data_IF_942499287141
#
_entry.id   IF_942499287141
#
_cell.length_a   1.000
_cell.length_b   1.000
_cell.length_c   1.000
_cell.angle_alpha   90.00
_cell.angle_beta   90.00
_cell.angle_gamma   90.00
#
_symmetry.space_group_name_H-M   'P 1'
#
loop_
_entity.id
_entity.type
_entity.pdbx_description
1 polymer ?
#
# COMPACT_ATOMS: atom_id res chain seq x y z
N UNK A 1 -19.36 13.99 9.70
CA UNK A 1 -18.33 13.42 8.89
C UNK A 1 -16.64 13.35 9.40
N UNK A 2 -16.16 12.34 9.78
CA UNK A 2 -15.43 13.07 9.49
C UNK A 2 -13.77 11.75 10.05
N UNK A 3 -14.49 11.09 10.30
CA UNK A 3 -13.73 9.53 10.48
C UNK A 3 -12.86 9.04 9.57
N UNK A 4 -13.91 9.24 8.49
CA UNK A 4 -13.75 7.97 7.29
C UNK A 4 -12.74 8.92 5.92
N UNK A 5 -12.83 10.16 5.70
CA UNK A 5 -11.77 11.35 4.92
C UNK A 5 -10.64 10.50 5.38
N UNK A 6 -10.03 10.18 6.85
CA UNK A 6 -8.92 10.78 6.79
C UNK A 6 -8.39 9.11 6.90
N UNK A 7 -9.09 7.87 7.41
CA UNK A 7 -8.60 6.20 6.75
C UNK A 7 -8.59 6.34 5.42
N UNK A 8 -9.26 7.09 4.56
CA UNK A 8 -8.99 6.95 2.91
C UNK A 8 -7.78 7.68 2.66
N UNK A 9 -7.41 8.78 3.00
CA UNK A 9 -6.30 9.51 2.92
C UNK A 9 -4.80 8.40 3.22
N UNK A 10 -4.78 8.20 4.27
CA UNK A 10 -4.02 6.85 4.95
C UNK A 10 -3.79 5.80 4.34
N UNK A 11 -5.17 5.25 3.58
CA UNK A 11 -5.07 4.36 2.79
C UNK A 11 -4.75 4.40 1.70
N UNK A 12 -4.70 5.64 1.04
CA UNK A 12 -4.81 5.70 -0.69
C UNK A 12 -3.00 6.28 -0.65
N UNK A 13 -2.24 6.90 0.60
CA UNK A 13 -0.92 6.72 0.98
C UNK A 13 0.12 5.77 1.27
N UNK A 14 -0.68 4.74 1.88
CA UNK A 14 0.05 3.40 2.22
C UNK A 14 0.12 2.55 0.51
N UNK A 15 -0.95 2.77 0.01
CA UNK A 15 -0.87 1.87 -1.00
C UNK A 15 0.23 2.66 -2.10
N UNK A 16 0.08 4.08 -2.54
CA UNK A 16 0.92 4.73 -2.99
C UNK A 16 2.48 4.37 -2.70
N UNK A 17 3.11 4.47 -1.19
CA UNK A 17 4.42 3.74 -0.76
C UNK A 17 4.76 2.16 -1.31
N UNK A 18 3.42 1.49 -1.03
CA UNK A 18 3.56 0.30 -1.69
C UNK A 18 4.04 -0.19 -2.71
N UNK A 19 3.40 0.41 -3.80
CA UNK A 19 3.43 0.54 -4.61
C UNK A 19 4.65 1.30 -5.93
N UNK A 20 4.73 2.26 -4.75
CA UNK A 20 6.41 3.07 -5.94
C UNK A 20 7.44 2.59 -5.43
N UNK A 21 7.59 1.74 -3.81
CA UNK A 21 8.62 1.04 -3.04
C UNK A 21 8.97 -0.46 -4.18
N UNK A 22 7.79 -0.61 -5.08
CA UNK A 22 8.04 -2.17 -5.59
C UNK A 22 7.37 -3.11 -5.02
N UNK A 23 7.27 -2.93 -3.25
CA UNK A 23 6.85 -4.34 -2.91
C UNK A 23 5.27 -4.71 -3.44
N UNK A 24 4.39 -4.26 -3.79
CA UNK A 24 3.26 -4.58 -4.35
C UNK A 24 2.93 -4.05 -6.09
N UNK A 25 2.58 -4.77 -6.82
CA UNK A 25 2.45 -4.25 -8.31
C UNK A 25 0.75 -4.01 -8.17
N UNK A 26 0.28 -2.76 -8.90
CA UNK A 26 -1.27 -2.96 -8.86
C UNK A 26 -1.54 -3.94 -10.21
N UNK A 27 -2.51 -4.29 -10.24
CA UNK A 27 -2.78 -4.83 -11.53
C UNK A 27 -3.28 -4.48 -12.52
N UNK A 28 -2.80 -4.46 -13.74
CA UNK A 28 -3.52 -3.77 -14.63
C UNK A 28 -4.96 -4.07 -15.39
N UNK A 29 -5.22 -4.40 -15.35
CA UNK A 29 -6.58 -5.22 -15.16
C UNK A 29 -7.67 -5.07 -14.40
N UNK A 30 -7.66 -4.93 -13.30
CA UNK A 30 -8.25 -5.02 -11.70
C UNK A 30 -8.33 -4.12 -11.07
N UNK A 31 -8.73 -2.74 -11.01
CA UNK A 31 -8.72 -1.74 -10.15
C UNK A 31 -8.93 -2.30 -8.60
N UNK A 32 -8.10 -1.78 -8.09
CA UNK A 32 -7.98 -2.49 -6.20
C UNK A 32 -7.36 -3.87 -5.84
N UNK A 33 -6.87 -4.22 -6.85
CA UNK A 33 -5.75 -5.27 -6.54
C UNK A 33 -4.91 -5.56 -6.94
N UNK A 34 -3.76 -5.76 -5.85
CA UNK A 34 -2.47 -5.80 -5.81
C UNK A 34 -1.74 -7.19 -5.58
N UNK A 35 -0.26 -7.35 -6.29
CA UNK A 35 -0.33 -8.12 -6.40
C UNK A 35 1.67 -8.18 -5.74
N UNK A 36 2.10 -9.04 -4.89
CA UNK A 36 3.39 -8.97 -4.22
C UNK A 36 4.38 -9.15 -4.89
N UNK A 37 5.17 -8.61 -5.30
CA UNK A 37 6.25 -9.08 -5.94
C UNK A 37 7.89 -9.63 -5.41
N UNK A 38 7.27 -10.27 -3.75
CA UNK A 38 8.21 -11.00 -2.96
C UNK A 38 9.82 -9.95 -2.54
N UNK A 39 9.30 -8.77 -2.65
CA UNK A 39 9.85 -7.46 -1.98
C UNK A 39 9.76 -7.76 -0.42
N UNK A 40 11.06 -7.61 -0.10
CA UNK A 40 10.77 -7.41 2.07
C UNK A 40 10.20 -5.89 2.36
N UNK A 41 9.10 -5.73 2.47
CA UNK A 41 8.17 -4.40 3.52
C UNK A 41 9.51 -3.75 4.11
N UNK A 42 10.56 -4.33 4.43
CA UNK A 42 11.44 -3.15 4.78
C UNK A 42 11.69 -1.85 4.01
N UNK A 43 11.82 -2.21 2.47
CA UNK A 43 11.84 -1.45 1.50
C UNK A 43 10.86 -0.34 1.41
N UNK A 44 9.59 -0.81 1.46
CA UNK A 44 8.32 0.03 1.99
C UNK A 44 8.80 0.71 2.44
N UNK A 45 9.24 0.48 3.93
CA UNK A 45 9.26 1.33 5.21
C UNK A 45 9.96 2.54 5.22
N UNK A 46 11.90 1.77 4.44
CA UNK A 46 12.92 2.76 4.42
C UNK A 46 12.09 4.42 3.23
N UNK A 47 11.46 3.51 2.15
CA UNK A 47 10.60 4.60 1.28
C UNK A 47 9.82 5.78 1.67
N UNK A 48 8.51 4.82 2.86
CA UNK A 48 7.45 5.55 3.13
C UNK A 48 8.45 6.72 4.23
N UNK A 49 9.07 6.27 5.19
CA UNK A 49 9.50 7.09 6.01
C UNK A 49 10.70 8.11 5.05
N UNK A 50 11.31 8.42 4.23
CA UNK A 50 11.93 9.28 3.17
C UNK A 50 11.01 10.04 2.73
N UNK A 51 9.77 9.33 2.03
CA UNK A 51 8.50 10.48 1.73
C UNK A 51 8.10 11.27 2.71
N UNK A 52 7.72 10.78 3.91
CA UNK A 52 7.12 11.05 4.96
C UNK A 52 7.89 12.09 5.53
N UNK A 53 9.14 12.12 5.68
CA UNK A 53 10.59 13.57 6.17
C UNK A 53 10.41 14.17 5.40
N UNK A 54 9.97 14.07 3.84
CA UNK A 54 9.72 15.10 2.76
C UNK A 54 8.65 15.86 2.45
N UNK A 55 7.55 15.12 3.53
CA UNK A 55 6.09 15.57 3.28
C UNK A 55 5.16 15.56 4.81
N UNK A 56 6.26 16.35 5.43
CA UNK A 56 5.89 15.80 7.00
C UNK A 56 4.58 16.62 7.12
N UNK A 57 4.80 17.69 6.90
CA UNK A 57 3.40 19.36 7.34
C UNK A 57 1.76 18.43 6.17
N UNK A 58 2.48 17.96 5.63
CA UNK A 58 1.04 17.14 4.45
C UNK A 58 0.80 15.24 4.69
N UNK A 59 1.11 14.96 5.65
CA UNK A 59 1.00 13.59 5.64
C UNK A 59 0.06 13.78 6.07
N UNK A 60 -1.25 12.48 6.35
CA UNK A 60 -2.09 12.04 7.17
C UNK A 60 -1.75 11.52 8.50
N UNK A 61 -1.01 11.62 8.88
CA UNK A 61 -0.03 10.68 9.95
C UNK A 61 0.59 11.91 11.02
N UNK A 62 0.42 11.67 12.19
CA UNK A 62 0.40 12.20 13.77
C UNK A 62 2.02 12.31 13.85
N UNK A 63 2.12 10.87 13.61
CA UNK A 63 3.73 10.25 13.81
C UNK A 63 4.04 8.96 12.48
N UNK A 64 5.03 8.83 12.66
CA UNK A 64 6.13 7.57 12.09
C UNK A 64 5.52 6.28 12.19
N UNK A 65 4.94 5.87 13.55
CA UNK A 65 4.54 5.07 14.30
C UNK A 65 3.32 4.68 13.51
N UNK A 66 2.31 5.33 13.39
CA UNK A 66 1.09 5.30 13.05
C UNK A 66 1.10 5.06 11.02
N UNK A 67 2.51 5.98 10.83
CA UNK A 67 2.81 5.68 9.30
C UNK A 67 3.07 4.15 9.01
N UNK A 68 3.52 3.46 9.88
CA UNK A 68 4.09 2.17 9.44
C UNK A 68 3.12 1.10 9.84
N UNK A 69 2.21 1.48 11.09
CA UNK A 69 1.31 0.82 11.41
C UNK A 69 0.40 0.67 10.49
N UNK A 70 0.06 1.63 9.61
CA UNK A 70 -0.64 1.79 8.43
C UNK A 70 -0.37 0.86 7.27
N UNK A 71 1.09 1.39 6.93
CA UNK A 71 1.46 0.42 5.73
C UNK A 71 1.86 -0.83 6.14
N UNK A 72 2.02 -1.28 7.17
CA UNK A 72 1.95 -2.42 7.67
C UNK A 72 0.81 -3.02 7.44
N UNK A 73 -0.16 -2.58 7.98
CA UNK A 73 -1.74 -3.27 8.06
C UNK A 73 -2.30 -3.44 6.93
N UNK A 74 -2.00 -2.65 5.76
CA UNK A 74 -2.39 -2.71 4.32
C UNK A 74 -1.66 -3.52 2.88
N UNK A 75 -0.10 -3.48 3.65
CA UNK A 75 0.69 -5.17 3.16
C UNK A 75 -0.09 -6.06 3.09
N UNK A 76 -0.28 -6.39 4.55
CA UNK A 76 -0.78 -7.62 5.19
C UNK A 76 -2.58 -7.78 4.85
N UNK A 77 -2.81 -6.70 4.42
CA UNK A 77 -4.39 -6.67 3.55
C UNK A 77 -4.80 -7.29 2.17
N UNK A 78 -3.90 -6.57 1.65
CA UNK A 78 -3.51 -6.39 0.14
C UNK A 78 -2.18 -7.69 -0.50
N UNK A 79 -1.11 -7.67 0.49
CA UNK A 79 -0.01 -8.66 0.27
C UNK A 79 -0.36 -9.55 0.16
N UNK A 80 1.08 -11.11 -0.18
CA UNK A 80 0.60 -12.12 -0.10
C UNK A 80 -0.20 -12.70 -1.32
N UNK A 81 -0.60 -12.06 -2.08
CA UNK A 81 -0.63 -12.42 -3.47
C UNK A 81 -0.05 -12.58 -4.42
N UNK A 82 1.01 -13.63 -4.65
CA UNK A 82 1.82 -13.90 -5.92
C UNK A 82 1.06 -13.22 -7.11
N UNK A 83 0.17 -13.53 -7.76
CA UNK A 83 -0.56 -12.96 -8.67
C UNK A 83 -2.20 -12.33 -8.49
N UNK A 84 -2.84 -11.76 -9.25
CA UNK A 84 -3.76 -11.61 -9.31
C UNK A 84 -4.90 -12.34 -9.56
N UNK A 85 -5.70 -12.63 -8.13
CA UNK A 85 -6.80 -13.82 -8.32
C UNK A 85 -7.58 -13.64 -9.29
N UNK A 86 -8.02 -12.66 -9.92
CA UNK A 86 -9.31 -12.27 -10.96
C UNK A 86 -8.98 -12.67 -12.40
N UNK A 87 -7.53 -11.98 -12.76
CA UNK A 87 -6.73 -12.29 -13.89
C UNK A 87 -6.59 -13.69 -14.29
N UNK A 88 -5.92 -14.91 -13.20
CA UNK A 88 -6.50 -16.36 -13.03
C UNK A 88 -7.36 -17.03 -13.19
N UNK A 89 -8.42 -16.69 -12.27
CA UNK A 89 -9.90 -16.76 -12.52
C UNK A 89 -10.96 -16.63 -13.79
N UNK A 90 -9.84 -15.98 -14.86
CA UNK A 90 -10.65 -15.87 -16.02
C UNK A 90 -9.97 -16.15 -16.97
N UNK A 91 -8.88 -17.17 -16.56
CA UNK A 91 -8.50 -18.66 -17.60
C UNK A 91 -9.15 -19.40 -17.54
N UNK A 92 -10.73 -19.89 -16.93
CA UNK A 92 -10.62 -21.23 -16.88
C UNK A 92 -12.69 -20.92 -17.42
N UNK A 93 -12.53 -19.96 -18.17
CA UNK A 93 -14.03 -20.14 -18.66
C UNK A 93 -13.49 -20.10 -20.54
#
# INVERSE_FOLDING_TARGET
MRINELESEQKDWALSMLCRSGVLSPCRHHEGVYVDEGIDIESAYKYSMKVYKSTEDKSPFCNVREMTDTVQNYYHEYGGNDTCPLCTKHIDD
#
